data_IF_146772447535
#
_entry.id   IF_146772447535
#
_cell.length_a   1.000
_cell.length_b   1.000
_cell.length_c   1.000
_cell.angle_alpha   90.00
_cell.angle_beta   90.00
_cell.angle_gamma   90.00
#
_symmetry.space_group_name_H-M   'P 1'
#
loop_
_entity.id
_entity.type
_entity.pdbx_description
1 polymer ?
#
# COMPACT_ATOMS: atom_id res chain seq x y z
N UNK A 1 2.42 -5.49 -5.48
CA UNK A 1 1.09 -5.72 -5.15
C UNK A 1 0.31 -7.14 -5.44
N UNK A 2 1.93 -8.40 -5.58
CA UNK A 2 1.34 -9.51 -6.26
C UNK A 2 0.94 -9.90 -5.09
N UNK A 3 0.85 -10.24 -3.79
CA UNK A 3 0.53 -10.97 -2.69
C UNK A 3 -0.88 -10.50 -2.91
N UNK A 4 -1.51 -9.61 -2.78
CA UNK A 4 -3.03 -9.11 -3.08
C UNK A 4 -3.44 -9.51 -4.28
N UNK A 5 -3.07 -9.52 -5.41
CA UNK A 5 -3.43 -9.55 -6.82
C UNK A 5 -3.74 -11.84 -6.57
N UNK A 6 -2.72 -12.24 -6.03
CA UNK A 6 -2.74 -13.33 -5.39
C UNK A 6 -4.22 -14.04 -4.46
N UNK A 7 -4.17 -13.29 -4.16
CA UNK A 7 -5.50 -13.37 -2.75
C UNK A 7 -6.41 -13.13 -3.17
N UNK A 8 -6.67 -11.90 -4.11
CA UNK A 8 -8.21 -11.69 -4.67
C UNK A 8 -8.48 -12.57 -6.00
N UNK A 9 -7.02 -12.75 -6.48
CA UNK A 9 -7.60 -14.21 -7.43
C UNK A 9 -8.24 -15.25 -7.02
N UNK A 10 -7.61 -15.83 -5.40
CA UNK A 10 -8.08 -16.55 -4.63
C UNK A 10 -9.90 -16.86 -3.80
N UNK A 11 -9.52 -15.70 -3.63
CA UNK A 11 -10.87 -15.22 -2.69
C UNK A 11 -11.81 -14.43 -3.69
N UNK A 12 -11.61 -13.79 -4.46
CA UNK A 12 -12.45 -12.69 -4.93
C UNK A 12 -12.70 -11.32 -4.15
N UNK A 13 -12.14 -11.14 -3.38
CA UNK A 13 -12.20 -9.84 -2.50
C UNK A 13 -10.61 -9.48 -2.40
N UNK A 14 -10.43 -7.92 -1.74
CA UNK A 14 -9.11 -7.13 -1.52
C UNK A 14 -8.92 -7.35 0.26
N UNK A 15 -7.90 -7.80 0.44
CA UNK A 15 -7.79 -8.30 1.55
C UNK A 15 -6.53 -7.77 2.22
N UNK A 16 -6.11 -7.28 3.77
CA UNK A 16 -5.79 -6.56 4.41
C UNK A 16 -4.30 -7.17 4.42
N UNK A 17 -3.09 -6.55 5.12
CA UNK A 17 -1.90 -7.18 5.08
C UNK A 17 -2.15 -8.96 5.70
N UNK A 18 -2.51 -9.31 6.83
CA UNK A 18 -2.73 -10.50 7.24
C UNK A 18 -3.37 -11.51 6.52
N UNK A 19 -4.32 -10.86 5.86
CA UNK A 19 -5.34 -11.72 4.64
C UNK A 19 -4.36 -12.01 3.94
N UNK A 20 -3.39 -11.47 3.20
CA UNK A 20 -3.09 -11.48 2.25
C UNK A 20 -1.33 -12.12 2.58
N UNK A 21 -1.44 -12.64 3.48
CA UNK A 21 -0.19 -13.28 4.30
C UNK A 21 1.14 -12.08 4.26
N UNK A 22 1.08 -11.17 4.07
CA UNK A 22 1.97 -9.74 4.65
C UNK A 22 2.48 -9.57 5.85
N UNK A 23 3.27 -9.28 6.41
CA UNK A 23 3.81 -9.17 7.73
C UNK A 23 4.69 -7.60 7.51
N UNK A 24 4.25 -6.44 7.98
CA UNK A 24 5.35 -5.18 7.30
C UNK A 24 5.66 -4.97 8.88
N UNK A 25 7.24 -4.16 7.94
CA UNK A 25 8.54 -4.24 8.79
C UNK A 25 7.84 -3.89 10.33
N UNK A 26 9.04 -3.81 10.86
CA UNK A 26 9.11 -3.75 12.52
C UNK A 26 7.86 -4.63 13.39
N UNK A 27 7.14 -3.78 14.63
CA UNK A 27 7.07 -4.46 15.63
C UNK A 27 5.25 -4.08 15.65
N UNK A 28 4.58 -4.82 15.82
CA UNK A 28 3.24 -4.33 15.97
C UNK A 28 3.47 -3.34 16.95
N UNK A 29 2.94 -2.33 17.02
CA UNK A 29 2.37 -1.85 18.41
C UNK A 29 0.62 -1.25 18.11
N UNK A 30 0.27 -0.71 19.06
CA UNK A 30 -1.76 -0.48 19.08
C UNK A 30 -1.70 0.75 17.81
N UNK A 31 -0.99 1.35 17.11
CA UNK A 31 -0.90 2.18 16.14
C UNK A 31 -1.26 1.99 14.58
N UNK A 32 -0.32 0.54 14.96
CA UNK A 32 0.01 -0.11 13.65
C UNK A 32 1.43 -1.01 14.10
N UNK A 33 1.96 -0.81 12.50
CA UNK A 33 4.17 -1.26 12.67
C UNK A 33 4.33 -0.34 12.80
N UNK A 34 5.50 -0.52 13.96
CA UNK A 34 6.56 0.77 14.02
C UNK A 34 7.84 0.06 14.18
N UNK A 35 8.35 0.81 12.92
CA UNK A 35 10.09 1.01 12.97
C UNK A 35 10.77 2.05 13.83
N UNK A 36 12.17 2.54 13.62
CA UNK A 36 12.37 3.55 14.25
C UNK A 36 11.86 4.99 13.30
N UNK A 37 11.92 4.59 12.06
CA UNK A 37 12.25 5.36 10.73
C UNK A 37 10.51 5.93 10.38
N UNK A 38 9.49 4.66 10.26
CA UNK A 38 8.32 4.80 9.93
C UNK A 38 7.23 4.06 10.70
N UNK A 39 6.00 4.26 10.99
CA UNK A 39 4.66 3.89 11.28
C UNK A 39 3.97 3.61 9.88
N UNK A 40 3.78 2.25 10.05
CA UNK A 40 3.12 1.54 8.87
C UNK A 40 1.42 1.03 9.38
N UNK A 41 0.58 2.16 8.49
CA UNK A 41 -1.34 1.63 8.98
C UNK A 41 -2.15 1.11 7.71
N UNK A 42 -2.96 0.38 7.74
CA UNK A 42 -3.59 -0.03 6.66
C UNK A 42 -5.22 0.52 7.01
N UNK A 43 -6.11 0.21 6.33
CA UNK A 43 -7.43 0.70 5.92
C UNK A 43 -7.97 0.09 4.67
N UNK A 44 -8.40 -0.93 4.90
CA UNK A 44 -9.73 -1.64 4.68
C UNK A 44 -11.28 -1.17 4.69
N UNK A 45 -11.53 -0.65 3.07
CA UNK A 45 -12.65 0.29 3.21
C UNK A 45 -13.84 -1.01 2.38
N UNK A 46 -14.53 -1.64 3.17
CA UNK A 46 -15.11 -3.09 2.52
C UNK A 46 -13.73 -4.32 1.67
N UNK A 47 -14.72 -4.91 1.09
CA UNK A 47 -13.98 -5.70 0.44
C UNK A 47 -13.81 -5.68 -1.45
N UNK A 48 -14.05 -3.93 -1.14
CA UNK A 48 -12.96 -3.18 -2.49
C UNK A 48 -12.23 -2.24 -2.71
N UNK A 49 -11.82 -2.11 -1.45
CA UNK A 49 -10.99 -0.91 -1.23
C UNK A 49 -9.96 -1.08 -0.05
N UNK A 50 -8.65 -1.20 -0.17
CA UNK A 50 -7.83 -0.69 0.60
C UNK A 50 -6.69 -0.13 0.83
N UNK A 51 -6.42 0.36 1.82
CA UNK A 51 -5.32 1.86 1.94
C UNK A 51 -3.85 1.63 2.59
N UNK A 52 -2.98 1.12 2.11
CA UNK A 52 -1.53 0.79 3.26
C UNK A 52 -1.25 2.40 3.02
N UNK A 53 -0.51 2.58 4.26
CA UNK A 53 0.17 3.97 4.70
C UNK A 53 1.66 4.02 5.39
N UNK A 54 2.42 4.32 5.00
CA UNK A 54 3.51 4.31 5.78
C UNK A 54 3.84 5.92 6.11
N UNK A 55 4.17 6.14 7.59
CA UNK A 55 4.28 7.80 7.36
C UNK A 55 5.57 7.60 8.51
N UNK A 56 6.29 8.71 8.10
CA UNK A 56 7.68 9.06 8.65
C UNK A 56 7.60 9.63 10.03
N UNK A 57 8.19 8.65 11.47
CA UNK A 57 8.38 9.14 12.12
C UNK A 57 9.36 10.15 12.53
N UNK A 58 10.36 10.49 11.75
CA UNK A 58 11.44 11.69 12.10
C UNK A 58 11.55 12.27 10.77
N UNK A 59 12.23 13.42 10.92
CA UNK A 59 12.54 14.24 9.75
C UNK A 59 13.46 13.50 8.59
N UNK A 60 13.23 12.91 7.25
CA UNK A 60 13.95 12.12 6.73
C UNK A 60 14.78 13.11 5.46
N UNK A 61 15.82 13.59 5.59
CA UNK A 61 16.81 14.60 4.69
C UNK A 61 15.75 15.76 4.58
N UNK A 62 15.22 16.36 3.69
CA UNK A 62 14.46 16.94 2.67
C UNK A 62 12.72 17.29 3.35
N UNK A 63 12.26 15.85 3.58
CA UNK A 63 10.86 15.32 3.77
C UNK A 63 10.87 15.19 5.63
N UNK A 64 9.57 16.03 5.80
CA UNK A 64 9.29 16.36 6.87
C UNK A 64 8.69 15.23 8.24
N UNK A 65 8.51 15.35 9.59
CA UNK A 65 7.98 14.05 10.06
C UNK A 65 6.56 14.27 9.91
N UNK A 66 6.28 12.80 9.78
CA UNK A 66 4.93 12.76 9.43
C UNK A 66 4.14 13.01 8.48
N UNK A 67 5.08 12.75 7.30
CA UNK A 67 5.09 12.67 5.67
C UNK A 67 4.58 11.39 5.45
N UNK A 68 3.53 11.07 4.74
CA UNK A 68 3.04 9.78 4.36
C UNK A 68 2.96 9.68 2.89
N UNK A 69 3.64 8.14 2.63
CA UNK A 69 3.39 7.47 1.48
C UNK A 69 2.34 6.27 1.68
N UNK A 70 1.20 6.15 0.40
CA UNK A 70 0.15 5.58 0.50
C UNK A 70 0.43 4.40 -0.56
N UNK A 71 0.34 3.40 -0.69
CA UNK A 71 -0.63 2.70 -1.75
C UNK A 71 -1.57 2.01 -1.81
N UNK A 72 -2.72 2.35 -2.61
CA UNK A 72 -4.67 2.34 -2.84
C UNK A 72 -4.34 1.28 -3.37
N UNK A 73 -5.32 0.38 -3.30
CA UNK A 73 -5.85 -0.62 -3.95
C UNK A 73 -7.40 -0.81 -4.42
N UNK A 74 -7.54 -0.90 -5.84
CA UNK A 74 -9.75 -0.81 -5.64
C UNK A 74 -9.44 -2.18 -6.42
N UNK A 75 -10.52 -2.63 -6.01
CA UNK A 75 -11.29 -3.79 -7.03
C UNK A 75 -12.27 -3.42 -7.65
N UNK A 76 -11.73 -3.36 -9.12
CA UNK A 76 -13.01 -2.64 -10.48
C UNK A 76 -13.82 -3.90 -11.15
N UNK A 77 -14.86 -4.29 -11.12
CA UNK A 77 -15.57 -5.32 -11.80
C UNK A 77 -17.07 -5.89 -10.65
N UNK A 78 -17.91 -6.16 -11.14
CA UNK A 78 -19.01 -6.24 -10.65
C UNK A 78 -19.15 -7.53 -9.79
N UNK A 79 -19.46 -7.90 -8.19
CA UNK A 79 -19.17 -9.00 -7.58
C UNK A 79 -19.75 -10.45 -8.59
N UNK A 80 -19.31 -11.31 -8.24
CA UNK A 80 -19.49 -13.72 -8.77
C UNK A 80 -19.70 -13.44 -10.28
N UNK A 81 -18.58 -12.64 -10.97
CA UNK A 81 -17.89 -13.74 -12.00
C UNK A 81 -16.78 -14.06 -11.63
N UNK A 82 -16.58 -14.98 -12.54
CA UNK A 82 -15.65 -15.70 -12.18
C UNK A 82 -14.05 -15.91 -12.64
N UNK A 83 -14.37 -14.25 -12.97
CA UNK A 83 -13.06 -13.83 -13.90
C UNK A 83 -12.48 -12.20 -12.96
N UNK A 84 -11.69 -12.91 -12.25
CA UNK A 84 -11.01 -12.08 -11.43
C UNK A 84 -10.99 -10.23 -11.49
N UNK A 85 -12.15 -10.04 -10.75
CA UNK A 85 -12.21 -8.24 -10.99
C UNK A 85 -10.38 -7.80 -10.58
N UNK A 86 -9.94 -6.68 -11.93
CA UNK A 86 -9.12 -6.53 -11.80
C UNK A 86 -8.28 -5.29 -10.87
N UNK A 87 -7.89 -5.82 -10.07
CA UNK A 87 -7.04 -5.00 -8.70
C UNK A 87 -5.74 -3.48 -9.80
N UNK A 88 -6.75 -2.13 -9.27
CA UNK A 88 -5.93 -1.38 -9.67
C UNK A 88 -5.11 -1.18 -8.27
N UNK A 89 -3.31 -1.29 -8.48
CA UNK A 89 -2.92 -0.33 -7.71
C UNK A 89 -2.12 1.24 -7.80
N UNK A 90 -2.84 2.04 -6.74
CA UNK A 90 -2.08 3.11 -7.13
C UNK A 90 -1.18 3.74 -6.08
N UNK A 91 -0.03 4.38 -6.16
CA UNK A 91 1.14 4.45 -5.32
C UNK A 91 0.98 6.24 -5.11
N UNK A 92 0.97 7.20 -4.25
CA UNK A 92 1.35 8.32 -3.94
C UNK A 92 2.57 8.79 -2.80
N UNK A 93 3.00 9.80 -2.96
CA UNK A 93 4.20 10.43 -2.36
C UNK A 93 3.45 11.61 -2.13
N UNK A 94 3.97 12.35 -0.74
CA UNK A 94 3.44 13.58 -0.15
C UNK A 94 4.00 14.60 -0.59
N UNK A 95 4.67 14.38 -2.06
CA UNK A 95 4.62 15.32 -2.55
C UNK A 95 4.97 15.39 -4.13
N UNK A 96 4.33 13.68 -4.47
CA UNK A 96 4.22 13.37 -5.88
C UNK A 96 5.78 12.79 -5.96
N UNK A 97 5.53 12.05 -7.43
CA UNK A 97 6.77 11.46 -7.34
C UNK A 97 8.10 11.97 -8.02
N UNK A 98 8.14 13.16 -7.94
CA UNK A 98 9.33 14.02 -8.40
C UNK A 98 9.68 14.81 -7.67
N UNK A 99 8.89 14.99 -6.19
CA UNK A 99 9.50 16.04 -5.18
C UNK A 99 10.38 15.18 -4.46
N UNK A 100 10.56 16.00 -3.37
CA UNK A 100 11.72 15.43 -2.38
C UNK A 100 11.80 14.00 -1.65
N UNK A 101 10.74 14.37 -0.98
CA UNK A 101 10.08 13.26 -0.17
C UNK A 101 9.96 11.59 -1.27
N UNK A 102 9.42 12.25 -2.75
CA UNK A 102 9.26 10.48 -3.21
C UNK A 102 10.62 10.34 -3.85
N UNK A 103 11.68 11.07 -3.74
CA UNK A 103 12.88 10.39 -4.42
C UNK A 103 13.97 9.44 -3.56
N UNK A 104 13.38 9.67 -1.83
CA UNK A 104 13.78 8.96 -0.86
C UNK A 104 12.99 7.75 -0.73
N UNK A 105 12.12 7.50 -1.44
CA UNK A 105 11.10 6.27 -1.22
C UNK A 105 10.73 6.00 -2.71
N UNK A 106 11.82 5.62 -3.57
CA UNK A 106 11.69 5.67 -4.86
C UNK A 106 10.84 4.10 -5.36
N UNK A 107 11.01 3.30 -4.41
CA UNK A 107 10.36 1.78 -4.87
C UNK A 107 8.65 1.57 -4.25
N UNK A 108 8.32 2.91 -3.96
CA UNK A 108 6.78 3.15 -3.31
C UNK A 108 6.15 3.55 -4.72
N UNK A 109 6.32 4.44 -5.46
CA UNK A 109 6.15 4.44 -6.94
C UNK A 109 6.20 3.57 -7.72
N UNK A 110 7.07 2.65 -7.58
CA UNK A 110 7.42 1.02 -8.12
C UNK A 110 5.91 0.11 -7.97
N UNK A 111 5.16 0.49 -7.05
CA UNK A 111 4.21 -0.76 -6.27
C UNK A 111 3.00 0.17 -7.40
N UNK A 112 2.34 -1.12 -8.30
CA UNK A 112 1.63 -1.02 -9.22
C UNK A 112 1.99 -0.85 -10.59
N UNK A 113 2.67 -0.32 -10.86
CA UNK A 113 3.63 -0.05 -12.23
C UNK A 113 4.11 -1.18 -12.58
N UNK A 114 3.23 -2.35 -13.18
CA UNK A 114 3.88 -3.29 -14.25
C UNK A 114 3.68 -2.28 -15.66
N UNK A 115 4.55 -1.84 -15.76
CA UNK A 115 4.90 -1.80 -17.09
C UNK A 115 5.67 -2.96 -17.43
N UNK A 116 4.87 -3.73 -17.82
CA UNK A 116 5.50 -4.93 -18.80
C UNK A 116 5.57 -4.22 -19.78
N UNK A 117 6.86 -4.75 -20.06
CA UNK A 117 7.69 -4.32 -21.67
C UNK A 117 6.69 -4.56 -22.58
#
# INVERSE_FOLDING_TARGET
MKLADAYAAEKEEIGNFAAIGYVPPGKKGDAGWVTNTFTYTEVLTASTSEVWTATSNGKMNDCASGQSWTVTTTKTGAENTATSGTLTHVAATPDGATGACGTLTPSFTAIGNNSGT
#
